data_IF_708053124318
#
_entry.id   IF_708053124318
#
_cell.length_a   1.000
_cell.length_b   1.000
_cell.length_c   1.000
_cell.angle_alpha   90.00
_cell.angle_beta   90.00
_cell.angle_gamma   90.00
#
_symmetry.space_group_name_H-M   'P 1'
#
loop_
_entity.id
_entity.type
_entity.pdbx_description
1 polymer ?
#
# COMPACT_ATOMS: atom_id res chain seq x y z
N UNK A 1 0.37 5.03 -72.62
CA UNK A 1 -0.75 5.28 -71.94
C UNK A 1 -1.69 4.76 -71.31
N UNK A 2 -1.70 2.82 -71.44
CA UNK A 2 -2.53 2.13 -70.62
C UNK A 2 -0.90 1.84 -69.44
N UNK A 3 0.10 1.71 -69.61
CA UNK A 3 0.77 1.47 -68.44
C UNK A 3 1.36 3.11 -67.69
N UNK A 4 0.83 4.05 -68.16
CA UNK A 4 0.49 5.31 -67.38
C UNK A 4 -0.81 5.39 -66.55
N UNK A 5 -1.79 4.65 -66.48
CA UNK A 5 -2.82 4.58 -65.99
C UNK A 5 -2.33 3.16 -64.70
N UNK A 6 -2.16 2.44 -64.96
CA UNK A 6 -1.99 1.34 -63.81
C UNK A 6 -0.69 2.04 -62.62
N UNK A 7 0.39 2.68 -63.06
CA UNK A 7 1.37 3.31 -62.28
C UNK A 7 0.37 3.93 -61.70
N UNK A 8 -0.09 4.89 -62.03
CA UNK A 8 -0.95 6.16 -61.44
C UNK A 8 -2.00 5.27 -60.61
N UNK A 9 -2.49 4.14 -61.04
CA UNK A 9 -3.63 3.56 -59.99
C UNK A 9 -2.81 3.15 -58.73
N UNK A 10 -1.57 2.62 -59.56
CA UNK A 10 -0.70 1.90 -57.78
C UNK A 10 -0.10 2.63 -57.11
N UNK A 11 -0.23 3.61 -57.51
CA UNK A 11 0.14 5.22 -56.27
C UNK A 11 -0.38 5.60 -55.67
N UNK A 12 -2.28 5.88 -56.57
CA UNK A 12 -2.91 6.53 -55.57
C UNK A 12 -3.83 5.58 -54.43
N UNK A 13 -3.73 3.68 -54.85
CA UNK A 13 -3.66 3.07 -54.08
C UNK A 13 -2.75 2.98 -52.84
N UNK A 14 -1.42 2.88 -52.58
CA UNK A 14 -0.20 3.31 -52.07
C UNK A 14 -0.38 4.53 -50.92
N UNK A 15 -1.30 5.51 -51.48
CA UNK A 15 -1.22 6.39 -50.61
C UNK A 15 -2.40 6.46 -50.47
N UNK A 16 -3.69 5.98 -50.64
CA UNK A 16 -4.82 5.59 -49.60
C UNK A 16 -4.90 4.20 -48.80
N UNK A 17 -3.77 4.05 -48.63
CA UNK A 17 -3.06 2.63 -47.93
C UNK A 17 -2.21 3.29 -46.83
N UNK A 18 -1.81 4.21 -47.21
CA UNK A 18 -1.05 5.03 -46.32
C UNK A 18 -1.67 6.41 -44.85
N UNK A 19 -2.72 6.80 -45.63
CA UNK A 19 -3.59 7.86 -45.45
C UNK A 19 -4.68 6.94 -44.24
N UNK A 20 -4.83 5.57 -44.65
CA UNK A 20 -6.17 4.94 -43.99
C UNK A 20 -4.92 4.39 -42.74
N UNK A 21 -3.50 4.30 -42.92
CA UNK A 21 -2.57 3.81 -41.68
C UNK A 21 -2.28 4.84 -40.62
N UNK A 22 -2.44 6.21 -41.40
CA UNK A 22 -2.52 7.15 -40.34
C UNK A 22 -3.48 7.60 -39.57
N UNK A 23 -4.78 6.96 -40.03
CA UNK A 23 -5.45 7.73 -39.88
C UNK A 23 -6.50 6.44 -38.84
N UNK A 24 -5.69 5.44 -38.52
CA UNK A 24 -6.19 4.32 -37.76
C UNK A 24 -4.81 4.82 -36.75
N UNK A 25 -3.80 5.43 -36.83
CA UNK A 25 -2.85 6.00 -35.46
C UNK A 25 -3.95 7.53 -34.88
N UNK A 26 -3.87 7.99 -35.60
CA UNK A 26 -4.65 9.47 -35.16
C UNK A 26 -6.52 8.89 -34.78
N UNK A 27 -6.77 7.96 -34.88
CA UNK A 27 -8.15 7.57 -34.40
C UNK A 27 -7.78 7.10 -32.67
N UNK A 28 -7.92 7.87 -31.35
CA UNK A 28 -7.82 7.28 -30.82
C UNK A 28 -8.57 6.00 -30.65
N UNK A 29 -7.73 4.73 -30.20
CA UNK A 29 -8.79 3.65 -29.80
C UNK A 29 -10.01 4.54 -28.82
N UNK A 30 -11.18 3.47 -28.94
CA UNK A 30 -12.06 3.64 -28.59
C UNK A 30 -11.60 3.07 -26.71
N UNK A 31 -11.17 3.81 -25.87
CA UNK A 31 -10.66 3.37 -24.53
C UNK A 31 -12.35 3.78 -24.33
N UNK A 32 -13.05 3.41 -24.42
CA UNK A 32 -14.30 3.36 -22.91
C UNK A 32 -13.31 3.75 -22.19
N UNK A 33 -12.93 4.28 -21.47
CA UNK A 33 -13.12 5.24 -19.93
C UNK A 33 -14.30 5.47 -20.05
N UNK A 34 -14.92 4.54 -19.35
CA UNK A 34 -16.16 4.28 -19.18
C UNK A 34 -16.09 5.49 -17.35
N UNK A 35 -16.99 6.38 -18.36
CA UNK A 35 -17.18 7.68 -16.83
C UNK A 35 -18.18 7.03 -16.37
N UNK A 36 -18.16 6.28 -15.34
CA UNK A 36 -18.29 5.79 -13.47
C UNK A 36 -17.68 6.55 -12.44
N UNK A 37 -16.79 7.86 -13.25
CA UNK A 37 -16.24 8.46 -12.28
C UNK A 37 -17.00 9.59 -11.60
N UNK A 38 -18.56 9.77 -11.81
CA UNK A 38 -19.18 10.51 -10.33
C UNK A 38 -18.07 10.31 -9.45
N UNK A 39 -16.81 11.28 -9.45
CA UNK A 39 -16.36 11.19 -7.70
C UNK A 39 -17.77 11.65 -6.82
N UNK A 40 -18.43 10.86 -6.25
CA UNK A 40 -18.79 11.70 -5.03
C UNK A 40 -18.33 11.55 -3.86
N UNK A 41 -17.39 11.14 -3.56
CA UNK A 41 -16.16 10.98 -2.58
C UNK A 41 -14.78 11.61 -2.43
N UNK A 42 -15.46 13.13 -1.48
CA UNK A 42 -14.43 14.12 -1.55
C UNK A 42 -13.61 13.53 -0.42
N UNK A 43 -12.30 13.18 -0.40
CA UNK A 43 -11.75 12.91 0.63
C UNK A 43 -11.81 13.93 1.91
N UNK A 44 -11.95 13.03 3.03
CA UNK A 44 -12.22 13.28 4.19
C UNK A 44 -11.21 14.00 4.60
N UNK A 45 -10.42 15.32 4.19
CA UNK A 45 -9.99 16.37 5.03
C UNK A 45 -9.63 15.87 6.85
N UNK A 46 -8.75 15.25 7.08
CA UNK A 46 -9.00 15.69 8.32
C UNK A 46 -8.52 16.79 9.30
N UNK A 47 -9.60 16.96 10.44
CA UNK A 47 -9.84 18.02 10.73
C UNK A 47 -8.63 18.33 11.64
N UNK A 48 -8.02 19.63 11.28
CA UNK A 48 -7.16 20.34 11.66
C UNK A 48 -7.03 20.58 13.16
N UNK A 49 -8.28 20.23 13.74
CA UNK A 49 -8.61 20.30 15.58
C UNK A 49 -7.71 19.06 16.15
N UNK A 50 -6.87 18.12 15.24
CA UNK A 50 -5.59 17.45 16.11
C UNK A 50 -4.37 17.92 15.86
N UNK A 51 -3.97 19.10 16.92
CA UNK A 51 -2.95 19.75 16.71
C UNK A 51 -1.77 19.00 16.68
N UNK A 52 -1.70 17.80 15.46
CA UNK A 52 -0.68 17.33 15.20
C UNK A 52 0.81 18.51 14.15
N UNK A 53 1.20 19.54 14.51
CA UNK A 53 2.21 20.31 13.14
C UNK A 53 3.12 19.23 12.60
N UNK A 54 2.68 18.30 11.59
CA UNK A 54 3.62 17.86 11.01
C UNK A 54 3.83 19.05 9.95
N UNK A 55 5.09 19.83 10.31
CA UNK A 55 5.72 20.92 9.04
C UNK A 55 5.91 19.53 8.04
N UNK A 56 5.17 19.70 6.87
CA UNK A 56 5.29 19.31 5.66
C UNK A 56 6.26 20.06 4.84
N UNK A 57 6.95 19.42 4.50
CA UNK A 57 8.34 20.27 3.96
C UNK A 57 8.11 20.47 2.50
N UNK A 58 7.34 21.36 2.16
CA UNK A 58 7.03 22.45 1.12
C UNK A 58 8.17 22.49 -0.04
N UNK A 59 9.38 21.74 0.49
CA UNK A 59 10.80 21.36 -0.84
C UNK A 59 10.17 20.91 -1.24
N UNK A 60 9.29 19.89 -1.32
CA UNK A 60 9.16 18.85 -2.52
C UNK A 60 8.69 18.76 -3.59
N UNK A 61 7.56 20.02 -3.48
CA UNK A 61 6.79 20.49 -4.24
C UNK A 61 7.48 22.17 -5.27
N UNK A 62 7.72 22.41 -4.35
CA UNK A 62 8.64 23.34 -5.33
C UNK A 62 9.79 22.73 -6.59
N UNK A 63 10.44 22.10 -5.89
CA UNK A 63 11.37 21.03 -6.84
C UNK A 63 11.04 20.33 -7.65
N UNK A 64 9.55 19.72 -7.43
CA UNK A 64 8.79 19.30 -8.69
C UNK A 64 8.41 20.22 -9.35
N UNK A 65 8.11 21.33 -8.89
CA UNK A 65 7.50 22.71 -10.11
C UNK A 65 8.69 23.18 -11.03
N UNK A 66 9.66 23.28 -10.23
CA UNK A 66 10.96 23.46 -10.92
C UNK A 66 11.66 22.67 -11.90
N UNK A 67 11.27 21.33 -11.55
CA UNK A 67 11.93 20.51 -13.00
C UNK A 67 10.64 20.40 -13.56
N UNK A 68 9.25 20.96 -13.32
CA UNK A 68 8.74 20.64 -14.97
C UNK A 68 8.96 21.88 -15.66
N UNK A 69 9.16 23.20 -15.32
CA UNK A 69 9.48 24.01 -15.93
C UNK A 69 10.89 24.43 -16.61
N UNK A 70 11.70 23.85 -16.22
CA UNK A 70 13.45 23.13 -16.63
C UNK A 70 13.04 22.22 -17.78
N UNK A 71 11.68 21.05 -17.83
CA UNK A 71 11.90 20.35 -19.00
C UNK A 71 10.67 20.83 -19.71
N UNK A 72 10.34 22.29 -19.58
CA UNK A 72 9.42 22.70 -20.84
C UNK A 72 10.70 23.75 -21.49
N UNK A 73 11.24 23.79 -20.87
CA UNK A 73 12.29 25.06 -20.90
C UNK A 73 13.19 24.75 -22.55
N UNK A 74 13.96 23.25 -21.89
CA UNK A 74 14.56 22.45 -23.04
C UNK A 74 13.33 21.48 -23.85
N UNK A 75 12.73 21.37 -23.62
CA UNK A 75 11.90 20.84 -25.24
C UNK A 75 11.24 22.08 -25.50
N UNK A 76 11.46 23.38 -25.82
CA UNK A 76 11.10 24.72 -26.43
C UNK A 76 12.61 24.91 -27.07
N UNK A 77 13.81 24.78 -26.16
CA UNK A 77 15.08 24.94 -27.19
C UNK A 77 15.57 24.13 -28.08
N UNK A 78 14.82 22.81 -27.84
CA UNK A 78 15.07 21.22 -28.84
C UNK A 78 14.20 21.94 -30.14
N UNK A 79 13.01 22.38 -29.67
CA UNK A 79 11.64 22.63 -30.77
C UNK A 79 12.12 23.76 -31.82
N UNK A 80 13.10 24.88 -30.86
CA UNK A 80 13.63 26.27 -31.94
C UNK A 80 14.97 25.82 -32.38
N UNK A 81 16.10 25.08 -32.13
CA UNK A 81 17.23 24.37 -32.69
C UNK A 81 16.63 23.16 -33.78
N UNK A 82 15.53 22.37 -33.95
CA UNK A 82 14.77 22.16 -34.85
C UNK A 82 14.39 22.61 -36.28
N UNK A 83 13.60 24.22 -35.37
CA UNK A 83 13.35 24.71 -36.31
C UNK A 83 14.19 25.44 -36.99
N UNK A 84 16.05 25.71 -36.63
CA UNK A 84 16.77 26.50 -36.98
C UNK A 84 17.82 25.51 -38.15
N UNK A 85 17.55 24.47 -37.82
CA UNK A 85 18.54 23.49 -38.84
C UNK A 85 17.38 22.73 -39.69
N UNK A 86 16.25 23.00 -39.59
CA UNK A 86 15.09 22.98 -40.91
C UNK A 86 15.18 23.83 -41.98
N UNK A 87 15.41 25.01 -41.87
CA UNK A 87 15.39 26.35 -42.75
C UNK A 87 16.92 26.39 -43.64
N UNK A 88 17.51 25.88 -43.17
CA UNK A 88 18.92 25.88 -44.08
C UNK A 88 19.12 24.59 -44.89
N UNK A 89 17.78 24.66 -46.28
CA UNK A 89 17.80 24.33 -47.07
C UNK A 89 19.29 24.71 -48.03
N UNK A 90 20.22 23.83 -47.88
CA UNK A 90 21.81 23.61 -48.23
C UNK A 90 21.44 24.45 -49.87
N UNK A 91 21.27 25.64 -50.95
CA UNK A 91 21.88 25.89 -51.66
C UNK A 91 22.16 24.53 -52.68
N UNK A 92 21.51 23.64 -53.80
CA UNK A 92 22.42 22.55 -54.01
C UNK A 92 23.23 23.09 -54.69
N UNK A 93 24.48 22.62 -55.03
CA UNK A 93 25.53 22.96 -55.57
C UNK A 93 25.61 21.49 -56.55
N UNK A 94 25.22 22.15 -57.96
CA UNK A 94 25.42 20.53 -59.11
C UNK A 94 26.06 19.76 -58.66
N UNK A 95 26.11 18.46 -58.44
CA UNK A 95 27.02 17.53 -58.49
C UNK A 95 27.78 17.27 -60.09
N UNK A 96 29.49 17.19 -59.65
CA UNK A 96 30.06 16.22 -60.61
C UNK A 96 29.43 15.11 -61.29
N UNK A 97 29.16 14.98 -62.65
CA UNK A 97 28.77 13.64 -63.56
C UNK A 97 29.56 12.23 -62.77
N UNK A 98 31.33 12.78 -62.85
CA UNK A 98 32.15 11.79 -62.31
C UNK A 98 31.80 11.24 -60.66
N UNK A 99 31.81 12.81 -59.66
CA UNK A 99 31.57 11.97 -58.26
C UNK A 99 29.90 11.42 -58.34
N UNK A 100 29.26 11.63 -58.64
CA UNK A 100 27.76 10.95 -58.71
C UNK A 100 27.74 9.50 -59.26
N UNK A 101 28.58 8.88 -60.89
CA UNK A 101 29.14 7.88 -60.73
C UNK A 101 29.96 6.85 -59.70
N UNK A 102 30.69 7.77 -59.35
CA UNK A 102 31.74 7.07 -58.20
C UNK A 102 30.62 7.01 -56.79
N UNK A 103 30.15 7.82 -56.48
CA UNK A 103 29.24 7.61 -55.52
C UNK A 103 28.14 6.85 -55.34
N UNK A 104 27.43 6.70 -56.91
CA UNK A 104 26.41 5.65 -57.46
C UNK A 104 27.41 3.77 -57.14
N UNK A 105 28.03 3.54 -58.04
CA UNK A 105 28.90 2.42 -57.61
C UNK A 105 29.42 1.93 -56.67
N UNK A 106 29.71 3.04 -55.81
CA UNK A 106 30.45 2.69 -53.82
C UNK A 106 29.04 2.46 -53.44
N UNK A 107 27.64 3.23 -53.70
CA UNK A 107 26.47 2.41 -53.05
C UNK A 107 25.80 1.00 -53.76
N UNK A 108 26.00 0.76 -54.55
CA UNK A 108 25.91 -0.72 -55.40
C UNK A 108 26.76 -1.57 -54.88
N UNK A 109 28.05 -1.27 -54.28
CA UNK A 109 29.09 -2.39 -54.27
C UNK A 109 29.65 -2.74 -55.05
N UNK A 110 30.18 -1.89 -56.08
CA UNK A 110 30.97 -2.55 -57.39
C UNK A 110 31.97 -2.02 -57.63
N UNK A 111 32.65 -2.35 -56.51
CA UNK A 111 33.98 -1.73 -56.12
C UNK A 111 35.41 -2.17 -57.51
N UNK A 112 35.28 -2.90 -58.40
CA UNK A 112 35.71 -3.84 -59.50
C UNK A 112 35.32 -3.11 -60.67
N UNK A 113 34.38 -2.42 -60.56
CA UNK A 113 33.77 -1.66 -61.68
C UNK A 113 33.97 -0.41 -61.55
N UNK A 114 34.16 0.56 -60.02
CA UNK A 114 34.56 1.52 -59.65
C UNK A 114 36.21 1.40 -60.05
N UNK A 115 36.82 0.77 -59.94
CA UNK A 115 38.36 0.85 -59.79
C UNK A 115 38.81 0.51 -61.46
N UNK A 116 37.35 0.08 -62.34
CA UNK A 116 37.87 0.11 -63.85
C UNK A 116 37.88 1.77 -64.04
N UNK A 117 36.56 2.20 -64.05
CA UNK A 117 35.74 3.82 -64.15
C UNK A 117 36.96 4.47 -63.71
N UNK A 118 37.03 4.52 -62.56
CA UNK A 118 38.36 5.26 -62.27
C UNK A 118 39.79 5.60 -62.91
N UNK A 119 39.70 4.63 -63.21
CA UNK A 119 41.49 3.86 -63.77
C UNK A 119 41.16 4.77 -65.71
N UNK A 120 40.51 4.19 -66.60
CA UNK A 120 39.76 4.78 -67.72
C UNK A 120 39.81 6.44 -67.81
N UNK A 121 39.27 6.63 -67.04
CA UNK A 121 38.55 8.36 -66.77
C UNK A 121 39.77 9.32 -66.29
N UNK A 122 40.92 8.77 -65.54
CA UNK A 122 42.12 9.57 -65.44
C UNK A 122 42.76 9.22 -66.68
N UNK A 123 43.04 8.78 -67.03
CA UNK A 123 43.45 8.32 -68.49
C UNK A 123 42.89 8.89 -69.57
N UNK A 124 41.69 8.79 -69.35
CA UNK A 124 41.41 9.88 -70.76
C UNK A 124 41.80 11.40 -70.16
N UNK A 125 41.34 11.76 -69.37
CA UNK A 125 41.49 13.00 -68.80
C UNK A 125 43.45 13.54 -68.80
N UNK A 126 44.20 12.37 -68.52
CA UNK A 126 45.80 12.32 -68.64
C UNK A 126 46.13 12.74 -70.68
N UNK A 127 45.21 12.08 -71.11
CA UNK A 127 45.76 11.80 -72.76
C UNK A 127 44.82 13.37 -72.87
N UNK A 128 44.65 13.87 -72.53
CA UNK A 128 43.34 15.20 -73.01
C UNK A 128 42.29 15.32 -73.57
N UNK A 129 42.29 13.76 -73.52
CA UNK A 129 40.92 13.63 -74.60
C UNK A 129 39.59 13.52 -73.71
N UNK A 130 39.52 14.31 -73.04
CA UNK A 130 38.35 14.51 -72.07
C UNK A 130 39.09 15.57 -70.77
N UNK A 131 38.17 17.10 -70.81
CA UNK A 131 38.33 17.87 -69.94
C UNK A 131 37.84 17.60 -68.86
N UNK A 132 37.96 18.20 -67.45
CA UNK A 132 37.21 18.27 -66.58
C UNK A 132 36.16 18.61 -66.67
N UNK A 133 35.88 20.03 -67.07
CA UNK A 133 34.86 20.18 -67.64
C UNK A 133 33.98 19.69 -68.42
N UNK A 134 33.78 19.14 -69.54
CA UNK A 134 33.27 18.54 -70.22
C UNK A 134 32.76 17.08 -69.56
N UNK A 135 32.77 17.18 -68.21
CA UNK A 135 31.99 15.80 -67.57
C UNK A 135 30.59 16.35 -67.27
N UNK A 136 29.99 17.04 -67.00
CA UNK A 136 28.74 18.00 -67.28
C UNK A 136 28.65 17.80 -65.80
N UNK A 137 26.84 18.22 -65.17
CA UNK A 137 26.21 17.88 -63.80
C UNK A 137 25.29 17.27 -64.23
N UNK A 138 25.01 16.56 -62.73
CA UNK A 138 24.02 15.76 -63.04
C UNK A 138 22.70 16.44 -63.05
N UNK A 139 21.82 15.48 -63.70
CA UNK A 139 20.53 16.51 -64.00
C UNK A 139 19.58 16.55 -62.59
N UNK A 140 19.01 17.41 -62.01
CA UNK A 140 18.09 18.01 -61.05
C UNK A 140 17.68 16.81 -60.67
N UNK A 141 16.58 16.34 -61.52
CA UNK A 141 15.52 14.89 -61.06
C UNK A 141 16.41 14.16 -60.16
N UNK A 142 17.65 13.39 -60.79
CA UNK A 142 18.35 12.06 -60.18
C UNK A 142 18.89 12.88 -58.15
N UNK A 143 19.19 14.29 -58.48
CA UNK A 143 19.20 14.48 -57.19
C UNK A 143 18.15 14.80 -56.20
N UNK A 144 16.52 15.17 -56.70
CA UNK A 144 15.91 15.48 -56.33
C UNK A 144 15.47 13.69 -55.76
N UNK A 145 15.29 13.07 -56.34
CA UNK A 145 14.63 11.14 -56.84
C UNK A 145 15.85 10.60 -54.98
N UNK A 146 16.58 11.15 -54.85
CA UNK A 146 18.61 10.53 -54.35
C UNK A 146 17.61 11.11 -52.79
N UNK A 147 17.21 12.51 -52.78
CA UNK A 147 16.87 13.59 -51.51
C UNK A 147 15.40 12.95 -51.10
N UNK A 148 14.10 12.74 -52.09
CA UNK A 148 13.58 12.08 -51.59
C UNK A 148 13.28 10.34 -51.08
N UNK A 149 13.99 9.93 -51.82
CA UNK A 149 14.49 8.48 -51.19
C UNK A 149 15.11 8.31 -49.59
N UNK A 150 15.67 9.44 -49.27
CA UNK A 150 16.64 9.74 -47.82
C UNK A 150 15.62 10.04 -47.36
N UNK A 151 14.46 10.74 -47.65
CA UNK A 151 13.42 11.22 -46.79
C UNK A 151 12.43 10.34 -46.57
N UNK A 152 12.16 9.62 -47.37
CA UNK A 152 10.98 8.41 -47.27
C UNK A 152 11.95 7.39 -45.98
N UNK A 153 12.95 7.07 -46.27
CA UNK A 153 14.11 6.68 -44.91
C UNK A 153 14.31 7.15 -43.27
N UNK A 154 13.86 8.34 -44.16
CA UNK A 154 14.12 9.22 -42.29
C UNK A 154 12.78 8.82 -41.93
N UNK A 155 11.36 9.04 -42.66
CA UNK A 155 10.32 9.10 -42.37
C UNK A 155 9.80 7.77 -41.59
N UNK A 156 10.26 6.99 -42.45
CA UNK A 156 9.72 5.42 -42.22
C UNK A 156 10.25 5.02 -40.63
N UNK A 157 11.54 5.48 -40.23
CA UNK A 157 12.47 5.20 -39.17
C UNK A 157 11.64 6.24 -37.73
N UNK A 158 11.17 7.05 -38.45
CA UNK A 158 10.61 8.21 -37.15
C UNK A 158 9.37 7.82 -37.25
N UNK A 159 8.82 7.23 -38.09
CA UNK A 159 7.34 6.48 -37.94
C UNK A 159 7.29 5.22 -37.08
N UNK A 160 8.28 3.98 -37.38
CA UNK A 160 8.78 3.36 -36.19
C UNK A 160 9.27 3.53 -34.57
N UNK A 161 10.17 4.56 -35.01
CA UNK A 161 10.07 5.31 -33.51
C UNK A 161 8.66 5.84 -32.53
N UNK A 162 7.88 6.24 -33.37
CA UNK A 162 6.91 6.60 -32.68
C UNK A 162 5.99 5.94 -32.53
N UNK A 163 5.50 4.64 -33.34
CA UNK A 163 4.94 3.54 -32.74
C UNK A 163 5.30 3.05 -31.64
N UNK A 164 6.90 2.72 -31.49
CA UNK A 164 7.31 2.18 -30.11
C UNK A 164 7.26 3.00 -28.83
N UNK A 165 7.57 4.13 -29.07
CA UNK A 165 6.78 5.59 -27.94
C UNK A 165 5.74 5.38 -27.66
N UNK A 166 4.74 5.49 -28.50
CA UNK A 166 2.92 5.00 -28.37
C UNK A 166 2.61 3.99 -27.81
N UNK A 167 3.36 2.60 -27.90
CA UNK A 167 3.16 1.40 -26.81
C UNK A 167 3.88 1.53 -26.10
N UNK A 168 4.82 2.23 -25.26
CA UNK A 168 5.61 2.35 -24.52
C UNK A 168 4.62 2.86 -23.32
N UNK A 169 3.89 4.09 -23.93
CA UNK A 169 2.97 4.78 -23.39
C UNK A 169 1.98 4.47 -22.78
N UNK A 170 1.36 3.69 -23.99
CA UNK A 170 -0.25 2.77 -23.66
C UNK A 170 0.45 1.74 -22.59
N UNK A 171 1.68 1.17 -22.03
CA UNK A 171 1.46 -0.31 -21.45
C UNK A 171 1.98 0.97 -20.13
N UNK A 172 2.75 1.73 -20.26
CA UNK A 172 3.11 2.80 -18.60
C UNK A 172 1.19 3.28 -17.97
N UNK A 173 0.33 3.60 -19.28
CA UNK A 173 -0.93 3.93 -18.42
C UNK A 173 -2.00 3.11 -18.29
N UNK A 174 -1.88 1.88 -18.68
CA UNK A 174 -2.01 0.69 -18.24
C UNK A 174 -1.96 0.31 -16.70
N UNK A 175 -0.29 0.36 -16.43
CA UNK A 175 0.16 -0.04 -15.38
C UNK A 175 -0.26 0.94 -14.48
N UNK A 176 -0.40 2.36 -14.75
CA UNK A 176 -0.86 3.20 -13.52
C UNK A 176 -2.48 3.37 -13.23
N UNK A 177 -3.39 2.99 -14.16
CA UNK A 177 -4.24 2.14 -13.99
C UNK A 177 -4.93 1.66 -13.02
N UNK A 178 -3.94 0.19 -13.34
CA UNK A 178 -4.17 -0.81 -12.42
C UNK A 178 -3.58 -0.73 -11.02
N UNK A 179 -2.98 0.44 -11.19
CA UNK A 179 -2.68 0.88 -9.45
C UNK A 179 -3.85 1.62 -9.22
N UNK A 180 -4.50 3.06 -10.00
CA UNK A 180 -5.08 3.57 -9.22
C UNK A 180 -6.05 3.06 -8.72
N UNK A 181 -6.30 1.87 -9.48
CA UNK A 181 -8.24 1.20 -9.64
C UNK A 181 -7.50 0.00 -8.38
N UNK A 182 -6.27 -0.71 -7.99
CA UNK A 182 -6.08 -1.22 -6.71
C UNK A 182 -6.36 -0.60 -5.36
N UNK A 183 -5.41 0.98 -5.33
CA UNK A 183 -5.87 2.15 -4.38
C UNK A 183 -6.88 2.41 -4.08
N UNK A 184 -7.91 2.54 -5.37
CA UNK A 184 -9.41 2.88 -5.01
C UNK A 184 -10.35 1.76 -4.26
N UNK A 185 -9.62 0.27 -4.50
CA UNK A 185 -10.33 -1.12 -4.43
C UNK A 185 -10.26 -0.80 -2.53
N UNK A 186 -8.62 -0.80 -2.35
CA UNK A 186 -8.25 -1.18 -1.08
C UNK A 186 -8.58 0.13 0.26
N UNK A 187 -8.58 1.57 -0.59
CA UNK A 187 -9.19 2.10 0.48
C UNK A 187 -10.82 2.27 0.56
N UNK A 188 -11.46 1.62 -0.59
CA UNK A 188 -13.25 1.49 0.00
C UNK A 188 -13.40 0.17 0.55
N UNK A 189 -12.37 -1.08 0.56
CA UNK A 189 -12.54 -2.01 1.92
C UNK A 189 -11.80 -1.64 3.19
N UNK A 190 -11.06 -0.25 3.13
CA UNK A 190 -10.34 -0.06 4.69
C UNK A 190 -11.28 0.97 5.04
N UNK A 191 -12.35 1.60 4.40
CA UNK A 191 -13.52 2.45 5.17
C UNK A 191 -14.48 1.54 5.73
N UNK A 192 -15.04 0.27 5.02
CA UNK A 192 -15.84 -0.60 5.02
C UNK A 192 -15.55 -1.04 6.24
N UNK A 193 -14.35 -1.71 6.37
CA UNK A 193 -13.83 -1.91 7.76
C UNK A 193 -13.92 -1.21 8.74
N UNK A 194 -13.44 0.43 8.41
CA UNK A 194 -13.34 1.64 9.32
C UNK A 194 -14.95 1.44 10.25
N UNK A 195 -15.75 1.90 9.42
CA UNK A 195 -17.36 1.66 9.73
C UNK A 195 -17.70 0.77 10.08
N UNK A 196 -17.92 -0.40 9.93
CA UNK A 196 -18.16 -1.83 11.15
C UNK A 196 -17.04 -1.62 12.44
N UNK A 197 -15.68 -1.11 12.33
CA UNK A 197 -15.47 -0.64 14.35
C UNK A 197 -16.26 0.24 14.87
N UNK A 198 -16.15 1.40 14.04
CA UNK A 198 -17.27 2.47 14.30
C UNK A 198 -17.82 2.00 15.16
N UNK A 199 -19.33 0.98 14.40
CA UNK A 199 -20.16 0.60 14.59
C UNK A 199 -20.39 -0.49 16.34
N UNK A 200 -19.88 -1.17 15.87
CA UNK A 200 -19.01 -2.18 16.92
C UNK A 200 -18.24 -1.71 18.33
N UNK A 201 -18.02 -0.60 18.70
CA UNK A 201 -17.49 0.47 18.92
C UNK A 201 -18.76 1.65 19.77
N UNK A 202 -19.53 2.07 19.42
CA UNK A 202 -20.91 2.47 19.17
C UNK A 202 -21.83 1.54 20.54
N UNK A 203 -21.77 0.29 19.93
CA UNK A 203 -22.59 -0.94 20.51
C UNK A 203 -22.20 -1.17 21.91
N UNK A 204 -20.75 -1.04 22.25
CA UNK A 204 -20.01 -1.51 22.96
C UNK A 204 -19.95 -0.38 23.93
N UNK A 205 -20.01 0.60 23.99
CA UNK A 205 -20.01 2.30 24.47
C UNK A 205 -21.54 2.22 25.23
N UNK A 206 -22.27 1.69 23.68
CA UNK A 206 -24.15 2.09 24.51
C UNK A 206 -24.40 0.97 25.54
N UNK A 207 -23.65 -0.05 25.54
CA UNK A 207 -23.64 -1.69 26.35
C UNK A 207 -22.85 -0.76 27.98
N UNK A 208 -21.77 -0.63 28.28
CA UNK A 208 -20.83 -0.04 29.07
C UNK A 208 -21.95 1.17 29.93
N UNK A 209 -22.97 2.08 28.82
CA UNK A 209 -23.93 3.07 29.50
C UNK A 209 -24.85 2.47 29.74
N UNK A 210 -25.39 1.21 29.72
CA UNK A 210 -26.66 0.47 30.48
C UNK A 210 -26.57 -0.14 32.03
N UNK A 211 -24.90 -0.04 31.65
CA UNK A 211 -24.13 -0.76 33.32
C UNK A 211 -24.30 -0.15 34.17
N UNK A 212 -23.98 0.96 34.05
CA UNK A 212 -23.72 2.23 34.81
C UNK A 212 -25.07 2.99 36.11
N UNK A 213 -26.12 2.44 35.31
CA UNK A 213 -28.03 2.33 36.40
C UNK A 213 -27.89 1.16 37.57
N UNK A 214 -27.49 0.17 36.50
CA UNK A 214 -27.07 -0.86 37.68
C UNK A 214 -26.52 -0.93 38.63
N UNK A 215 -25.37 -1.11 38.56
CA UNK A 215 -23.53 -0.87 39.61
C UNK A 215 -24.32 0.97 40.43
N UNK A 216 -24.94 1.78 40.45
CA UNK A 216 -25.80 2.70 40.94
C UNK A 216 -26.63 2.28 42.13
N UNK A 217 -27.42 1.20 41.77
CA UNK A 217 -28.84 0.79 42.11
C UNK A 217 -28.09 -0.20 43.11
N UNK A 218 -27.47 -0.91 42.77
CA UNK A 218 -26.48 -1.60 43.40
C UNK A 218 -25.91 -1.64 44.64
N UNK A 219 -24.78 -0.53 44.70
CA UNK A 219 -24.21 0.50 45.72
C UNK A 219 -25.05 1.07 46.12
N UNK A 220 -26.51 1.84 45.65
CA UNK A 220 -27.55 1.97 47.68
C UNK A 220 -28.02 0.97 47.75
N UNK A 221 -28.18 -0.48 47.35
CA UNK A 221 -28.55 -1.20 48.24
C UNK A 221 -27.97 -1.42 48.99
N UNK A 222 -26.68 -2.05 48.75
CA UNK A 222 -25.68 -2.29 49.56
C UNK A 222 -25.63 -0.76 50.57
N UNK A 223 -25.80 0.19 50.32
CA UNK A 223 -25.76 1.61 51.49
C UNK A 223 -26.93 1.67 52.57
N UNK A 224 -28.09 0.93 52.06
CA UNK A 224 -28.82 1.13 52.37
C UNK A 224 -29.42 -0.41 53.19
N UNK A 225 -29.16 -1.41 52.81
CA UNK A 225 -28.17 -2.65 53.83
C UNK A 225 -27.72 -2.28 54.77
N UNK A 226 -26.67 -1.46 54.73
CA UNK A 226 -25.46 -1.10 55.83
C UNK A 226 -26.16 -0.24 56.71
N UNK A 227 -27.31 0.61 56.70
CA UNK A 227 -27.94 1.72 57.26
C UNK A 227 -28.74 0.78 58.17
N UNK A 228 -29.94 -0.12 57.75
CA UNK A 228 -30.69 -0.90 58.11
C UNK A 228 -29.81 -1.99 59.42
N UNK A 229 -28.90 -2.36 58.94
CA UNK A 229 -28.38 -3.14 59.74
C UNK A 229 -27.81 -2.66 60.93
N UNK A 230 -27.20 -1.77 60.70
CA UNK A 230 -27.18 -0.42 61.87
C UNK A 230 -27.95 -0.12 62.72
N UNK A 231 -29.40 0.22 62.20
CA UNK A 231 -30.37 0.68 62.73
C UNK A 231 -31.04 -0.71 63.50
N UNK A 232 -31.32 -1.94 62.65
CA UNK A 232 -31.89 -2.87 63.74
C UNK A 232 -30.87 -3.38 64.68
N UNK A 233 -29.52 -3.00 64.70
CA UNK A 233 -28.42 -3.48 65.95
C UNK A 233 -28.88 -2.39 67.16
N UNK A 234 -29.13 -1.15 66.96
CA UNK A 234 -29.61 -0.33 67.69
C UNK A 234 -30.66 -0.89 68.30
N UNK A 235 -31.77 -1.15 67.68
CA UNK A 235 -32.98 -1.38 68.28
C UNK A 235 -32.51 -2.61 69.31
N UNK A 236 -31.61 -3.61 68.54
CA UNK A 236 -31.62 -4.81 69.97
C UNK A 236 -31.05 -4.30 70.46
N UNK A 237 -29.76 -3.61 70.97
CA UNK A 237 -29.32 -3.48 71.92
C UNK A 237 -29.61 -2.17 72.95
N UNK A 238 -31.26 -1.94 72.42
CA UNK A 238 -31.64 -0.85 73.18
C UNK A 238 -32.63 -2.31 74.08
N UNK A 239 -33.06 -3.53 73.19
CA UNK A 239 -33.98 -4.46 73.91
C UNK A 239 -33.10 -4.94 74.95
N UNK A 240 -32.06 -5.50 74.55
CA UNK A 240 -30.83 -5.95 75.10
C UNK A 240 -30.90 -5.37 76.62
N UNK A 241 -31.30 -4.01 76.92
CA UNK A 241 -30.15 -3.33 77.98
C UNK A 241 -31.86 -3.02 78.55
N UNK A 242 -33.41 -2.73 77.90
CA UNK A 242 -34.42 -3.55 78.85
C UNK A 242 -34.34 -4.56 79.54
N UNK A 243 -33.95 -5.63 78.62
CA UNK A 243 -34.14 -7.42 79.69
C UNK A 243 -32.85 -7.08 80.23
N UNK A 244 -31.93 -6.68 80.58
CA UNK A 244 -30.86 -6.46 81.71
C UNK A 244 -31.48 -5.62 82.63
N UNK A 245 -31.83 -4.73 82.29
CA UNK A 245 -32.11 -3.71 83.37
C UNK A 245 -33.26 -4.75 83.80
N UNK A 246 -34.61 -5.08 83.41
CA UNK A 246 -35.27 -6.12 84.12
C UNK A 246 -34.66 -7.14 84.68
N UNK A 247 -33.50 -7.95 84.30
CA UNK A 247 -33.12 -9.14 85.11
C UNK A 247 -32.55 -8.39 86.57
N UNK A 248 -32.20 -7.39 86.72
CA UNK A 248 -31.22 -6.49 87.31
C UNK A 248 -32.30 -6.41 88.57
N UNK A 249 -33.89 -5.83 88.12
CA UNK A 249 -34.43 -5.56 88.77
C UNK A 249 -35.27 -6.64 89.64
N UNK A 250 -35.40 -7.75 88.68
CA UNK A 250 -35.57 -8.89 89.54
C UNK A 250 -35.03 -9.62 90.24
N UNK A 251 -33.67 -9.92 89.97
CA UNK A 251 -32.40 -10.37 91.18
C UNK A 251 -32.26 -9.46 92.49
N UNK A 252 -32.58 -8.13 92.61
CA UNK A 252 -32.99 -6.93 93.21
C UNK A 252 -34.51 -7.52 94.38
N UNK A 253 -34.99 -7.42 93.52
CA UNK A 253 -36.49 -8.08 94.05
C UNK A 253 -36.14 -9.91 95.01
N UNK A 254 -35.64 -10.70 94.22
CA UNK A 254 -35.49 -12.19 94.92
C UNK A 254 -34.40 -11.81 95.79
N UNK A 255 -33.40 -11.08 95.66
CA UNK A 255 -32.60 -11.00 96.78
C UNK A 255 -33.21 -10.30 98.11
N UNK A 256 -34.58 -9.57 97.50
CA UNK A 256 -35.06 -9.24 98.99
C UNK A 256 -35.81 -9.92 99.90
N UNK A 257 -36.80 -10.96 98.71
CA UNK A 257 -36.74 -12.35 99.12
C UNK A 257 -36.22 -13.37 100.26
N UNK A 258 -35.22 -13.46 99.54
CA UNK A 258 -34.29 -14.57 100.12
C UNK A 258 -33.55 -14.42 101.62
N UNK A 259 -34.57 -13.88 102.17
CA UNK A 259 -33.47 -13.96 103.78
C UNK A 259 -35.01 -15.16 104.63
N UNK A 260 -34.96 -16.41 104.48
CA UNK A 260 -34.36 -17.57 104.66
C UNK A 260 -34.36 -18.54 103.96
N UNK A 261 -33.53 -19.50 104.14
CA UNK A 261 -33.27 -21.06 103.69
C UNK A 261 -32.02 -21.19 103.37
N UNK A 262 -30.54 -21.76 104.12
CA UNK A 262 -29.57 -22.34 103.67
C UNK A 262 -29.89 -23.74 103.68
N UNK A 263 -28.31 -24.14 102.44
CA UNK A 263 -28.38 -25.70 102.28
C UNK A 263 -28.73 -25.98 100.71
N UNK A 264 -28.15 -26.56 100.02
CA UNK A 264 -27.49 -28.23 100.34
C UNK A 264 -26.56 -28.48 99.15
N UNK A 265 -25.88 -28.70 99.48
CA UNK A 265 -24.40 -28.86 98.11
C UNK A 265 -24.95 -30.53 97.69
N UNK A 266 -24.75 -30.55 96.22
CA UNK A 266 -24.83 -31.75 95.93
C UNK A 266 -23.70 -31.29 94.62
N UNK A 267 -22.95 -32.56 94.56
CA UNK A 267 -21.77 -32.85 93.38
C UNK A 267 -22.41 -33.83 92.26
N UNK A 268 -22.05 -32.98 91.24
CA UNK A 268 -21.82 -34.05 90.05
C UNK A 268 -20.49 -34.02 89.31
N UNK A 269 -19.82 -34.79 89.22
CA UNK A 269 -18.55 -35.27 88.33
C UNK A 269 -19.66 -36.00 87.09
N UNK A 270 -19.15 -35.36 85.94
CA UNK A 270 -18.78 -35.81 84.50
C UNK A 270 -18.39 -35.59 83.59
N UNK A 271 -17.32 -35.98 83.41
CA UNK A 271 -16.75 -36.85 82.22
C UNK A 271 -16.73 -35.80 80.73
N UNK A 272 -15.34 -35.63 80.19
CA UNK A 272 -15.39 -35.31 78.79
C UNK A 272 -15.94 -34.65 77.55
N UNK A 273 -16.03 -33.69 77.71
CA UNK A 273 -16.69 -32.80 76.40
C UNK A 273 -16.31 -33.90 75.06
N UNK A 274 -16.80 -34.12 74.51
CA UNK A 274 -17.06 -34.89 72.89
C UNK A 274 -17.34 -33.55 72.40
N UNK A 275 -16.57 -32.61 71.49
CA UNK A 275 -17.23 -32.23 70.90
C UNK A 275 -18.80 -32.24 69.95
N UNK A 276 -19.60 -31.96 70.44
CA UNK A 276 -20.95 -32.01 69.59
C UNK A 276 -20.55 -31.25 68.02
N UNK A 277 -19.94 -32.02 66.90
CA UNK A 277 -19.64 -31.19 65.52
C UNK A 277 -20.91 -31.22 65.06
N UNK A 278 -21.54 -30.04 64.67
CA UNK A 278 -22.92 -29.69 64.14
C UNK A 278 -23.15 -30.25 62.92
N UNK A 279 -24.12 -30.09 62.43
CA UNK A 279 -24.35 -30.74 60.98
C UNK A 279 -23.41 -30.64 59.73
N UNK A 280 -23.49 -28.92 59.58
CA UNK A 280 -22.91 -28.21 59.05
C UNK A 280 -21.38 -28.21 58.89
N UNK A 281 -20.52 -28.35 60.28
CA UNK A 281 -18.88 -28.67 60.18
C UNK A 281 -18.55 -29.96 59.72
N UNK A 282 -19.55 -30.88 60.25
CA UNK A 282 -18.86 -32.47 59.73
C UNK A 282 -19.36 -32.41 58.35
N UNK A 283 -20.29 -31.71 57.41
CA UNK A 283 -20.15 -31.74 55.67
C UNK A 283 -18.72 -31.02 55.16
N UNK A 284 -18.38 -29.59 56.40
CA UNK A 284 -17.51 -28.71 56.28
C UNK A 284 -15.55 -29.89 56.19
N UNK A 285 -15.68 -30.75 56.98
CA UNK A 285 -14.72 -31.57 57.51
C UNK A 285 -14.34 -32.65 56.80
N UNK A 286 -15.81 -33.55 56.20
CA UNK A 286 -16.01 -34.70 55.14
C UNK A 286 -15.50 -34.29 53.81
N UNK A 287 -16.16 -32.89 53.76
CA UNK A 287 -15.48 -32.39 52.09
C UNK A 287 -14.00 -31.93 51.61
N UNK A 288 -13.52 -31.91 52.85
CA UNK A 288 -11.63 -31.63 52.68
C UNK A 288 -11.05 -32.56 52.89
N UNK A 289 -11.67 -33.94 53.44
CA UNK A 289 -10.75 -35.07 53.20
C UNK A 289 -11.06 -35.72 52.16
N UNK A 290 -12.01 -35.93 51.11
CA UNK A 290 -12.29 -35.78 49.80
C UNK A 290 -11.75 -35.55 48.77
N UNK A 291 -11.14 -34.19 48.99
CA UNK A 291 -10.86 -33.50 48.04
C UNK A 291 -8.76 -33.58 48.31
N UNK A 292 -8.43 -34.22 49.28
CA UNK A 292 -6.97 -34.99 49.64
C UNK A 292 -7.38 -36.59 48.62
N UNK A 293 -8.41 -37.29 48.90
CA UNK A 293 -8.21 -38.36 48.06
C UNK A 293 -8.90 -38.21 46.63
N UNK A 294 -9.05 -37.76 45.91
CA UNK A 294 -9.00 -37.41 44.68
C UNK A 294 -7.70 -37.14 43.56
N UNK A 295 -6.67 -36.22 44.66
CA UNK A 295 -5.49 -36.01 44.36
C UNK A 295 -4.82 -37.26 43.95
N UNK A 296 -4.73 -38.30 44.98
CA UNK A 296 -4.00 -39.61 45.21
C UNK A 296 -4.22 -40.52 44.14
N UNK A 297 -4.96 -40.63 43.55
CA UNK A 297 -5.55 -41.36 41.89
C UNK A 297 -5.53 -41.68 40.37
N UNK A 298 -5.39 -40.84 40.22
CA UNK A 298 -5.14 -40.39 38.88
C UNK A 298 -3.62 -40.58 38.13
N UNK A 299 -3.28 -41.43 37.96
CA UNK A 299 -2.36 -42.13 37.21
C UNK A 299 -3.10 -42.95 35.44
N UNK A 300 -2.43 -41.87 34.56
CA UNK A 300 -2.37 -42.48 32.95
C UNK A 300 -3.17 -43.49 32.42
N UNK A 301 -4.04 -42.81 31.69
CA UNK A 301 -4.78 -42.84 29.74
C UNK A 301 -4.52 -44.65 29.81
N UNK A 302 -5.29 -45.21 28.38
CA UNK A 302 -6.09 -44.64 27.34
C UNK A 302 -7.43 -45.68 27.24
N UNK A 303 -8.40 -45.49 26.58
CA UNK A 303 -9.21 -45.74 25.56
C UNK A 303 -10.63 -46.31 26.09
N UNK A 304 -11.40 -46.18 24.97
CA UNK A 304 -12.79 -47.03 24.42
C UNK A 304 -14.16 -46.22 24.80
N UNK A 305 -14.87 -45.88 23.77
CA UNK A 305 -16.27 -45.36 22.90
C UNK A 305 -17.51 -45.33 24.06
N UNK A 306 -18.55 -44.71 24.15
CA UNK A 306 -19.92 -45.14 24.66
C UNK A 306 -21.10 -43.83 24.69
N UNK A 307 -21.35 -42.86 23.94
CA UNK A 307 -22.82 -42.09 24.10
C UNK A 307 -22.98 -41.04 25.28
N UNK A 308 -23.11 -39.92 25.04
CA UNK A 308 -24.70 -39.88 25.63
C UNK A 308 -24.93 -39.04 27.20
N UNK A 309 -25.02 -37.96 27.22
CA UNK A 309 -25.77 -37.49 27.26
C UNK A 309 -25.34 -36.09 27.86
N UNK A 310 -26.06 -34.98 27.67
CA UNK A 310 -26.36 -33.11 27.67
C UNK A 310 -25.87 -32.62 29.05
N UNK A 311 -24.51 -31.70 29.09
CA UNK A 311 -24.30 -30.84 30.42
C UNK A 311 -23.69 -29.49 29.66
N UNK A 312 -24.66 -28.27 30.06
CA UNK A 312 -24.36 -27.41 29.90
C UNK A 312 -23.32 -26.84 30.58
N UNK A 313 -21.87 -26.34 30.36
CA UNK A 313 -21.10 -26.47 30.97
C UNK A 313 -21.20 -24.91 30.91
N UNK A 314 -20.76 -24.39 31.68
CA UNK A 314 -20.15 -23.01 32.13
C UNK A 314 -18.94 -23.49 31.85
N UNK A 315 -18.09 -22.60 31.10
CA UNK A 315 -16.42 -22.63 30.83
C UNK A 315 -16.10 -21.48 30.66
N UNK A 316 -15.88 -20.52 31.37
CA UNK A 316 -14.74 -19.33 31.11
C UNK A 316 -13.58 -19.49 30.33
N UNK A 317 -13.76 -18.42 29.62
CA UNK A 317 -12.81 -18.11 28.10
C UNK A 317 -11.33 -18.15 28.38
N UNK A 318 -10.66 -19.08 28.16
CA UNK A 318 -9.47 -19.32 28.36
C UNK A 318 -8.70 -18.05 26.76
N UNK A 319 -7.78 -17.57 26.96
CA UNK A 319 -7.12 -16.49 26.07
C UNK A 319 -6.34 -17.15 24.72
N UNK A 320 -6.96 -16.71 23.58
CA UNK A 320 -6.39 -17.47 22.43
C UNK A 320 -5.02 -17.72 22.63
N UNK A 321 -4.05 -18.91 22.14
CA UNK A 321 -3.52 -19.66 22.27
C UNK A 321 -2.73 -19.35 21.22
N UNK A 322 -1.64 -18.11 20.54
CA UNK A 322 -0.86 -18.23 19.25
C UNK A 322 -0.68 -19.39 18.20
N UNK A 323 -1.55 -19.40 17.46
CA UNK A 323 -0.43 -20.36 16.67
C UNK A 323 1.14 -20.21 16.07
N UNK A 324 1.37 -20.84 16.55
CA UNK A 324 2.76 -21.53 16.67
C UNK A 324 2.70 -22.55 15.25
N UNK A 325 3.02 -21.62 13.65
CA UNK A 325 2.94 -22.36 12.34
C UNK A 325 3.38 -21.49 11.34
N UNK A 326 4.68 -21.14 11.50
CA UNK A 326 5.71 -20.45 10.25
C UNK A 326 5.02 -21.46 8.90
N UNK A 327 4.30 -21.60 8.36
CA UNK A 327 5.41 -21.71 6.54
C UNK A 327 6.32 -20.97 6.59
N UNK A 328 7.86 -21.68 6.69
CA UNK A 328 9.30 -21.44 6.14
C UNK A 328 9.12 -20.83 4.70
N UNK A 329 9.08 -19.45 4.05
CA UNK A 329 8.97 -19.31 2.59
C UNK A 329 10.97 -18.52 3.23
N UNK A 330 11.85 -19.49 2.96
CA UNK A 330 12.99 -19.05 2.42
C UNK A 330 13.12 -18.43 1.14
N UNK A 331 12.97 -16.85 1.38
CA UNK A 331 12.76 -15.65 0.43
C UNK A 331 14.70 -15.02 0.52
N UNK A 332 15.47 -15.07 -0.66
CA UNK A 332 17.14 -14.53 -0.29
C UNK A 332 17.22 -13.66 0.21
N UNK A 333 17.97 -13.17 1.11
CA UNK A 333 18.35 -11.79 2.45
C UNK A 333 19.62 -12.21 1.13
N UNK A 334 19.19 -11.15 0.31
CA UNK A 334 20.24 -10.01 -0.75
C UNK A 334 20.49 -9.10 0.49
N UNK A 335 21.90 -9.15 0.77
CA UNK A 335 22.57 -8.06 1.76
C UNK A 335 22.73 -6.91 0.50
N UNK A 336 21.95 -5.87 0.15
CA UNK A 336 22.05 -4.24 0.02
C UNK A 336 23.17 -3.71 0.64
N UNK A 337 24.39 -3.84 0.64
CA UNK A 337 25.43 -3.04 2.14
C UNK A 337 24.68 -1.65 2.16
N UNK A 338 25.12 -0.98 2.75
CA UNK A 338 24.34 0.61 3.20
C UNK A 338 24.96 1.29 2.69
N UNK A 339 24.34 2.29 1.51
CA UNK A 339 25.11 3.26 0.81
C UNK A 339 25.71 4.12 1.69
N UNK A 340 27.14 4.44 1.46
CA UNK A 340 27.75 5.81 2.25
C UNK A 340 27.20 6.70 1.78
N UNK A 341 26.43 7.59 2.42
CA UNK A 341 26.92 9.04 1.93
C UNK A 341 28.14 9.33 1.76
N UNK A 342 28.36 10.14 0.48
CA UNK A 342 29.65 10.66 0.09
C UNK A 342 30.95 10.20 -0.48
N UNK A 343 30.37 10.17 -1.80
CA UNK A 343 31.92 9.89 -2.70
C UNK A 343 31.54 10.49 -3.81
N UNK A 344 31.31 11.46 -4.37
CA UNK A 344 30.81 11.77 -5.81
C UNK A 344 32.31 11.92 -6.81
N UNK A 345 32.76 10.40 -7.44
CA UNK A 345 33.83 10.68 -8.68
C UNK A 345 33.29 11.22 -9.54
N UNK A 346 33.54 12.87 -10.19
CA UNK A 346 33.47 12.84 -11.51
C UNK A 346 34.27 11.87 -11.86
N UNK A 347 33.49 11.09 -12.64
CA UNK A 347 35.17 10.41 -13.99
C UNK A 347 34.19 11.19 -15.28
N UNK A 348 35.06 11.97 -15.72
CA UNK A 348 35.39 12.72 -17.06
C UNK A 348 35.13 14.57 -16.79
N UNK A 349 36.26 14.70 -16.51
CA UNK A 349 35.97 16.41 -16.91
C UNK A 349 36.39 16.67 -18.20
N UNK A 350 35.54 16.83 -18.89
CA UNK A 350 35.91 17.62 -20.69
C UNK A 350 36.59 18.70 -20.37
N UNK A 351 37.62 19.41 -20.74
CA UNK A 351 38.46 20.07 -20.36
C UNK A 351 38.35 21.03 -22.11
N UNK A 352 37.26 22.05 -21.85
CA UNK A 352 36.81 22.37 -23.20
C UNK A 352 37.95 23.54 -24.05
N UNK A 353 38.69 24.78 -23.20
CA UNK A 353 39.49 25.46 -23.13
C UNK A 353 40.85 25.50 -22.57
N UNK A 354 41.85 25.39 -23.56
CA UNK A 354 43.21 26.10 -23.18
C UNK A 354 43.58 27.06 -23.26
N UNK A 355 42.99 28.25 -24.03
CA UNK A 355 43.15 29.47 -24.32
C UNK A 355 43.17 30.35 -23.16
N UNK A 356 43.29 31.47 -22.71
CA UNK A 356 43.28 32.70 -21.72
C UNK A 356 42.65 33.59 -22.83
N UNK A 357 41.06 34.31 -22.40
CA UNK A 357 40.61 34.88 -23.35
C UNK A 357 41.24 36.79 -22.21
N UNK A 358 41.63 37.17 -23.49
CA UNK A 358 42.53 38.69 -22.92
C UNK A 358 41.23 39.64 -23.12
N UNK A 359 41.54 40.03 -21.65
CA UNK A 359 40.51 41.24 -21.46
C UNK A 359 40.58 42.48 -22.21
#
# INVERSE_FOLDING_TARGET
MAEEEEEAAVSEAAVSEAAFSLQNLTKPPDFTITDDSKDDYQYEEVSADDDFSLHEDYEDLSKALQTIEEQTEDAQILALQSVLTSEKSVSEIPQALDDYFCNFLVRLGMSRTLDCFQTEWYELIERGVLRVEDAGLVPDVYTRNQQLEIEILSLKKDLENCKRSVTKTEEALLKMQKERDFHRMHHKRVVQEKNRLISDMKRLKAHYASYEPVLKELSEKYQNSLTQKMLTSLERDKAMGQVTGLQTALENLESGYTKQIPGTKVGHDCTRKKEFEGPTQKALREARQQKFRVVASSSCDPDGDGEKMGRRDLKDSEFPVDPEGTPSFEGAKEHAPPLKSGQYQLSSVLKVHDFAVSW
#
